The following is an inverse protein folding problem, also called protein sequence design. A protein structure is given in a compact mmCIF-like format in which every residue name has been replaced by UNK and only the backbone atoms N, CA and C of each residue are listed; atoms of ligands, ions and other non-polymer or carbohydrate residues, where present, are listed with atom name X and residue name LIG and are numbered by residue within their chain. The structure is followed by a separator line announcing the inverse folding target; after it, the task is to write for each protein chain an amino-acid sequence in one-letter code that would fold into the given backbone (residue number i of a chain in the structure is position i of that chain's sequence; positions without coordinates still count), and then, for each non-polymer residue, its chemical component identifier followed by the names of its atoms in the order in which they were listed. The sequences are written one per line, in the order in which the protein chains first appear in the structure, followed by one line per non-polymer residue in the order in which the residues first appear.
data_IF_716055753102
#
_entry.id   IF_716055753102
#
_cell.length_a   1.000
_cell.length_b   1.000
_cell.length_c   1.000
_cell.angle_alpha   90.00
_cell.angle_beta   90.00
_cell.angle_gamma   90.00
#
_symmetry.space_group_name_H-M   'P 1'
#
loop_
_entity.id
_entity.type
_entity.pdbx_description
1 polymer ?
#
# COMPACT_ATOMS: atom_id res chain seq x y z
N UNK A 1 -13.14 6.69 20.94
CA UNK A 1 -12.50 4.62 20.75
C UNK A 1 -13.66 4.27 21.40
N UNK A 2 -13.86 4.06 22.59
CA UNK A 2 -15.22 3.43 22.72
C UNK A 2 -17.05 3.44 21.80
N UNK A 3 -17.14 4.86 21.80
CA UNK A 3 -18.03 4.78 20.78
C UNK A 3 -17.96 4.10 19.42
N UNK A 4 -16.82 4.48 19.11
CA UNK A 4 -16.52 3.70 17.40
C UNK A 4 -16.51 2.22 16.63
N UNK A 5 -15.97 1.55 18.37
CA UNK A 5 -15.74 0.13 18.68
C UNK A 5 -17.54 -0.33 18.44
N UNK A 6 -18.20 0.33 19.26
CA UNK A 6 -20.04 0.28 19.24
C UNK A 6 -20.44 0.40 18.38
N UNK A 7 -20.21 1.40 17.40
CA UNK A 7 -20.92 1.06 16.23
C UNK A 7 -20.16 -0.16 14.91
N UNK A 8 -19.06 0.03 15.64
CA UNK A 8 -18.38 -1.17 14.22
C UNK A 8 -19.38 -2.60 14.77
N UNK A 9 -19.30 -2.81 16.22
CA UNK A 9 -20.01 -4.32 16.24
C UNK A 9 -21.37 -3.77 15.99
N UNK A 10 -22.01 -2.93 16.19
CA UNK A 10 -23.56 -2.83 15.66
C UNK A 10 -23.44 -2.87 14.18
N UNK A 11 -22.76 -2.28 13.37
CA UNK A 11 -23.07 -3.19 12.00
C UNK A 11 -22.10 -3.90 11.60
N UNK A 12 -21.48 -4.87 12.13
CA UNK A 12 -21.03 -6.41 11.88
C UNK A 12 -22.23 -7.30 12.47
N UNK A 13 -22.73 -6.85 13.53
CA UNK A 13 -23.92 -7.50 13.98
C UNK A 13 -25.44 -7.50 12.61
N UNK A 14 -25.46 -6.47 11.95
CA UNK A 14 -26.53 -6.49 10.52
C UNK A 14 -27.45 -5.19 11.20
N UNK A 15 -27.02 -4.63 12.39
CA UNK A 15 -27.77 -3.47 13.09
C UNK A 15 -27.99 -2.34 12.07
N UNK A 16 -27.02 -1.75 11.34
CA UNK A 16 -27.46 -1.05 10.28
C UNK A 16 -26.87 -1.69 8.78
N UNK A 17 -27.23 -1.25 8.23
CA UNK A 17 -26.70 -1.34 6.34
C UNK A 17 -25.63 -0.82 5.78
N UNK A 18 -25.62 0.61 6.15
CA UNK A 18 -24.86 1.30 5.63
C UNK A 18 -23.40 1.74 6.54
N UNK A 19 -22.56 1.57 6.64
CA UNK A 19 -21.40 3.04 7.45
C UNK A 19 -20.64 3.67 6.42
N UNK A 20 -20.39 4.82 6.60
CA UNK A 20 -20.43 5.88 6.18
C UNK A 20 -18.73 6.67 7.47
N UNK A 21 -17.62 6.39 6.93
CA UNK A 21 -16.60 6.50 7.21
C UNK A 21 -15.01 7.29 6.84
N UNK A 22 -14.43 7.86 7.28
CA UNK A 22 -13.13 8.55 6.84
C UNK A 22 -11.95 7.79 6.62
N UNK A 23 -11.40 7.63 6.27
CA UNK A 23 -9.99 6.92 5.59
C UNK A 23 -9.68 6.42 6.64
N UNK A 24 -9.25 7.52 8.15
CA UNK A 24 -9.21 6.84 9.33
C UNK A 24 -10.53 5.75 10.06
N UNK A 25 -10.61 4.79 9.23
CA UNK A 25 -10.75 3.41 9.63
C UNK A 25 -9.72 2.64 9.46
N UNK A 26 -8.72 2.71 10.84
CA UNK A 26 -7.64 2.14 11.12
C UNK A 26 -8.10 0.96 11.76
N UNK A 27 -8.20 -0.24 10.84
CA UNK A 27 -7.76 -1.99 10.77
C UNK A 27 -8.64 -2.20 12.04
N UNK A 28 -8.95 -3.57 11.91
CA UNK A 28 -9.68 -4.26 12.96
C UNK A 28 -10.79 -4.76 12.60
N UNK A 29 -11.63 -4.11 12.35
CA UNK A 29 -13.29 -5.43 11.99
C UNK A 29 -12.90 -5.74 10.79
N UNK A 30 -13.07 -7.30 10.01
CA UNK A 30 -13.52 -7.74 9.61
C UNK A 30 -14.82 -8.13 9.54
N UNK A 31 -15.69 -8.04 8.25
CA UNK A 31 -17.39 -7.85 8.27
C UNK A 31 -17.98 -8.25 7.07
N UNK A 32 -17.84 -9.76 7.56
CA UNK A 32 -18.36 -10.47 6.58
C UNK A 32 -18.75 -10.45 6.17
N UNK A 33 -20.15 -10.00 6.10
CA UNK A 33 -21.58 -9.90 5.53
C UNK A 33 -21.06 -8.28 4.43
N UNK A 34 -20.30 -7.18 4.71
CA UNK A 34 -20.21 -6.51 3.56
C UNK A 34 -19.99 -6.88 2.49
N UNK A 35 -20.83 -6.42 1.36
CA UNK A 35 -20.61 -6.98 -0.13
C UNK A 35 -20.30 -5.82 -1.05
N UNK A 36 -20.66 -4.82 -0.56
CA UNK A 36 -20.02 -3.40 -1.05
C UNK A 36 -19.27 -2.42 -0.13
N UNK A 37 -18.27 -1.92 -1.07
CA UNK A 37 -17.76 -0.81 -0.51
C UNK A 37 -17.58 0.19 -1.25
N UNK A 38 -18.07 1.94 -1.02
CA UNK A 38 -17.66 2.39 -2.14
C UNK A 38 -16.48 3.21 -1.49
N UNK A 39 -15.40 4.21 -2.53
CA UNK A 39 -14.26 4.73 -2.29
C UNK A 39 -14.35 6.04 -2.72
N UNK A 40 -14.54 7.34 -1.86
CA UNK A 40 -14.27 8.59 -2.43
C UNK A 40 -13.64 9.18 -2.81
N UNK A 41 -13.68 10.14 -3.43
CA UNK A 41 -11.91 10.52 -3.85
C UNK A 41 -10.97 9.30 -4.77
N UNK A 42 -11.15 8.04 -4.47
CA UNK A 42 -10.35 7.00 -4.84
C UNK A 42 -8.88 7.67 -5.34
N UNK A 43 -9.05 8.71 -6.16
CA UNK A 43 -7.62 9.08 -6.77
C UNK A 43 -6.78 9.64 -5.84
N UNK A 44 -6.95 9.97 -4.58
CA UNK A 44 -6.40 10.77 -3.45
C UNK A 44 -5.42 9.09 -2.68
N UNK A 45 -5.77 8.39 -2.68
CA UNK A 45 -5.00 7.29 -2.23
C UNK A 45 -4.11 5.90 -3.09
N UNK A 46 -3.13 5.99 -2.08
CA UNK A 46 -2.03 4.84 -2.85
C UNK A 46 -2.55 3.46 -3.44
N UNK A 47 -2.15 2.92 -4.29
CA UNK A 47 -2.54 1.36 -4.46
C UNK A 47 -2.27 0.43 -3.17
N UNK A 48 -1.76 0.35 -2.30
CA UNK A 48 -1.58 -0.17 -1.31
C UNK A 48 -2.75 0.20 -0.35
N UNK A 49 -3.19 1.64 0.01
CA UNK A 49 -4.16 1.72 0.68
C UNK A 49 -5.90 0.91 0.18
N UNK A 50 -5.75 1.31 -1.10
CA UNK A 50 -7.11 1.00 -2.06
C UNK A 50 -7.45 -0.69 -1.78
N UNK A 51 -5.87 -1.43 -2.10
CA UNK A 51 -6.08 -2.63 -1.85
C UNK A 51 -6.29 -3.57 -0.85
N UNK A 52 -6.05 -2.56 0.54
CA UNK A 52 -6.34 -2.90 1.60
C UNK A 52 -8.12 -2.59 1.88
N UNK A 53 -8.41 -1.55 1.68
CA UNK A 53 -9.62 -0.73 2.09
C UNK A 53 -10.45 -2.06 1.03
N UNK A 54 -10.19 -2.39 -0.49
CA UNK A 54 -10.76 -3.71 -1.45
C UNK A 54 -10.48 -4.86 -0.01
N UNK A 55 -9.87 -5.15 0.62
CA UNK A 55 -10.01 -6.73 1.37
C UNK A 55 -10.88 -6.36 2.38
N UNK A 56 -11.75 -5.86 2.98
CA UNK A 56 -12.34 -5.53 4.08
C UNK A 56 -13.57 -6.22 3.61
N UNK A 57 -13.89 -6.17 2.39
CA UNK A 57 -15.05 -7.01 1.59
C UNK A 57 -15.06 -8.07 0.77
N UNK A 58 -15.46 -9.05 0.39
CA UNK A 58 -15.17 -10.16 -0.37
C UNK A 58 -15.06 -11.35 0.50
N UNK A 59 -14.81 -11.35 1.86
CA UNK A 59 -14.93 -13.03 2.64
C UNK A 59 -16.29 -13.26 2.77
N UNK A 60 -17.27 -13.38 2.64
CA UNK A 60 -18.29 -13.79 2.88
C UNK A 60 -18.67 -14.99 1.19
N UNK A 61 -19.57 -15.85 1.02
CA UNK A 61 -20.01 -16.41 -0.13
C UNK A 61 -20.53 -15.41 -1.33
N UNK A 62 -20.75 -14.53 -0.90
CA UNK A 62 -21.28 -13.65 -1.78
C UNK A 62 -20.64 -13.04 -2.16
N UNK A 63 -20.77 -12.76 -3.75
CA UNK A 63 -20.13 -11.71 -4.57
C UNK A 63 -19.76 -10.18 -4.02
N UNK A 64 -19.29 -9.67 -3.87
CA UNK A 64 -18.41 -8.33 -3.90
C UNK A 64 -18.04 -7.29 -4.75
N UNK A 65 -18.39 -6.23 -3.93
CA UNK A 65 -18.22 -5.44 -5.50
C UNK A 65 -17.30 -4.33 -4.79
N UNK A 66 -16.33 -3.97 -5.48
CA UNK A 66 -15.48 -2.47 -5.09
C UNK A 66 -15.63 -0.94 -6.01
N UNK A 67 -16.73 0.05 -5.64
CA UNK A 67 -16.70 0.92 -6.05
C UNK A 67 -15.58 2.45 -6.18
N UNK A 68 -15.17 2.26 -7.01
CA UNK A 68 -13.73 4.11 -7.04
C UNK A 68 -14.73 4.93 -7.62
N UNK A 69 -14.85 6.00 -6.54
CA UNK A 69 -15.60 7.48 -7.38
C UNK A 69 -14.08 8.47 -7.19
N UNK A 70 -14.15 9.04 -8.29
CA UNK A 70 -13.00 9.63 -8.85
C UNK A 70 -13.63 11.25 -9.04
N UNK A 71 -12.93 11.86 -8.34
CA UNK A 71 -13.29 13.56 -8.23
C UNK A 71 -12.40 14.41 -9.66
N UNK A 72 -11.59 13.79 -10.08
CA UNK A 72 -10.76 14.58 -11.09
C UNK A 72 -10.35 13.68 -12.08
N UNK A 73 -9.70 14.03 -13.41
CA UNK A 73 -9.43 13.47 -14.47
C UNK A 73 -8.06 13.51 -14.70
N UNK A 74 -6.82 13.60 -13.72
CA UNK A 74 -5.71 13.27 -13.83
C UNK A 74 -5.37 11.61 -14.31
N UNK A 75 -4.45 11.55 -15.33
CA UNK A 75 -4.35 10.77 -16.24
C UNK A 75 -3.31 9.26 -15.59
N UNK A 76 -2.25 10.53 -14.45
CA UNK A 76 -1.71 9.36 -13.78
C UNK A 76 -2.53 8.82 -12.49
N UNK A 77 -3.24 9.15 -12.02
CA UNK A 77 -4.43 8.48 -11.06
C UNK A 77 -5.25 7.61 -11.75
N UNK A 78 -5.56 7.80 -12.94
CA UNK A 78 -6.43 7.05 -13.82
C UNK A 78 -5.69 5.72 -13.76
N UNK A 79 -4.44 6.13 -14.93
CA UNK A 79 -3.05 4.90 -14.58
C UNK A 79 -3.19 3.43 -13.48
N UNK A 80 -3.41 4.34 -12.16
CA UNK A 80 -3.29 4.09 -10.69
C UNK A 80 -4.58 3.03 -10.76
N UNK A 81 -5.39 3.65 -10.63
CA UNK A 81 -7.32 3.02 -10.50
C UNK A 81 -6.93 1.94 -11.23
N UNK A 82 -6.71 2.05 -12.49
CA UNK A 82 -7.04 1.03 -13.60
C UNK A 82 -6.29 -0.58 -13.56
N UNK A 83 -4.89 -0.27 -12.70
CA UNK A 83 -4.23 -1.22 -12.54
C UNK A 83 -4.92 -1.98 -10.92
N UNK A 84 -5.39 -0.98 -10.19
CA UNK A 84 -6.24 -1.96 -8.69
C UNK A 84 -7.29 -2.78 -9.67
N UNK A 85 -8.15 -2.40 -10.53
CA UNK A 85 -9.21 -3.27 -11.46
C UNK A 85 -8.63 -4.03 -11.85
N UNK A 86 -7.42 -4.50 -12.81
CA UNK A 86 -6.96 -5.18 -13.78
C UNK A 86 -6.06 -6.71 -12.09
N UNK A 87 -5.47 -5.77 -10.87
CA UNK A 87 -4.49 -6.83 -10.42
C UNK A 87 -5.52 -6.79 -9.01
N UNK A 88 -5.78 -8.19 -8.38
CA UNK A 88 -5.80 -8.81 -7.36
C UNK A 88 -4.39 -8.86 -6.11
N UNK A 89 -3.51 -8.99 -6.64
CA UNK A 89 -2.14 -9.41 -5.86
C UNK A 89 -1.57 -8.12 -5.50
N UNK A 90 -1.50 -8.14 -4.28
CA UNK A 90 -0.86 -6.62 -3.08
C UNK A 90 0.56 -6.78 -3.92
N UNK A 91 1.58 -7.60 -4.38
CA UNK A 91 2.86 -7.40 -4.27
C UNK A 91 2.97 -7.17 -5.89
N UNK A 92 2.36 -7.66 -6.71
CA UNK A 92 1.49 -7.15 -8.19
C UNK A 92 1.51 -5.19 -8.10
N UNK A 93 0.69 -4.88 -7.28
CA UNK A 93 0.01 -3.56 -7.02
C UNK A 93 1.28 -3.18 -6.50
N UNK A 94 1.84 -3.42 -5.58
CA UNK A 94 2.98 -2.68 -4.83
C UNK A 94 3.94 -2.44 -6.00
N UNK A 95 4.44 -3.11 -7.05
CA UNK A 95 5.88 -3.37 -7.97
C UNK A 95 5.17 -2.23 -8.87
N UNK A 96 3.24 -2.30 -9.24
CA UNK A 96 2.67 -0.90 -10.10
C UNK A 96 3.07 0.33 -9.41
N UNK A 97 2.64 0.36 -8.65
CA UNK A 97 2.95 1.68 -7.51
C UNK A 97 4.31 2.24 -7.84
N UNK A 98 5.14 1.08 -7.12
CA UNK A 98 6.76 1.36 -7.24
C UNK A 98 6.81 1.75 -8.90
N UNK A 99 6.62 1.66 -10.04
CA UNK A 99 6.74 1.88 -11.51
C UNK A 99 6.10 3.07 -11.66
N UNK A 100 5.41 3.55 -11.06
CA UNK A 100 4.40 5.04 -11.98
C UNK A 100 4.44 5.82 -10.72
N UNK A 101 5.48 5.04 -9.60
CA UNK A 101 6.06 6.56 -8.61
C UNK A 101 7.63 6.86 -9.55
N UNK A 102 8.79 6.24 -10.32
CA UNK A 102 9.73 6.15 -10.44
C UNK A 102 9.66 6.67 -12.22
N UNK A 103 8.39 6.24 -12.89
CA UNK A 103 8.57 6.97 -13.86
C UNK A 103 8.10 8.70 -14.41
N UNK A 104 7.52 8.75 -13.32
CA UNK A 104 7.00 10.33 -13.29
C UNK A 104 6.55 11.01 -11.99
N UNK A 105 7.57 11.85 -11.67
CA UNK A 105 6.80 12.97 -11.05
C UNK A 105 7.35 13.94 -11.73
N UNK A 106 6.93 14.84 -12.45
CA UNK A 106 7.65 16.03 -13.51
C UNK A 106 7.02 17.24 -12.69
N UNK A 107 6.32 17.45 -11.41
CA UNK A 107 5.74 18.18 -10.61
C UNK A 107 5.74 18.60 -8.88
N UNK A 108 7.36 17.83 -8.27
CA UNK A 108 7.33 18.34 -7.59
C UNK A 108 6.97 18.55 -6.33
N UNK A 109 5.91 17.43 -5.61
CA UNK A 109 6.02 17.12 -4.30
C UNK A 109 6.60 16.04 -3.74
N UNK A 110 7.73 15.97 -3.85
CA UNK A 110 8.63 15.71 -2.66
C UNK A 110 8.18 15.69 -1.26
N UNK A 111 8.03 14.41 -0.81
CA UNK A 111 7.93 13.93 1.02
C UNK A 111 7.48 13.29 1.51
N UNK A 112 7.51 12.13 1.74
CA UNK A 112 8.89 11.19 2.32
C UNK A 112 8.90 10.08 2.40
N UNK A 113 9.77 9.31 1.93
CA UNK A 113 9.93 7.95 2.71
C UNK A 113 10.72 6.68 1.75
N UNK A 114 11.22 6.98 1.10
CA UNK A 114 12.29 6.65 -0.41
C UNK A 114 13.56 7.01 -0.92
N UNK A 115 14.49 7.09 -0.47
CA UNK A 115 15.66 7.81 -1.01
C UNK A 115 15.84 7.49 -2.88
N UNK A 116 15.45 8.72 -3.21
CA UNK A 116 15.71 8.76 -5.16
C UNK A 116 16.96 7.62 -4.79
N UNK A 117 17.32 6.14 -5.51
CA UNK A 117 17.97 5.72 -5.61
C UNK A 117 19.01 5.99 -7.01
N UNK A 118 19.79 6.46 -6.60
CA UNK A 118 21.20 7.22 -7.13
C UNK A 118 22.13 6.18 -8.14
N UNK A 119 21.33 5.22 -7.99
CA UNK A 119 22.22 3.84 -8.49
C UNK A 119 21.56 2.25 -8.34
N UNK A 120 20.53 2.49 -9.42
CA UNK A 120 19.96 1.08 -9.99
C UNK A 120 18.30 1.25 -9.75
N UNK A 121 18.12 0.24 -10.70
CA UNK A 121 16.16 0.06 -10.56
C UNK A 121 15.89 -0.83 -9.26
N UNK A 122 14.78 -0.47 -8.08
CA UNK A 122 14.40 -1.60 -7.34
C UNK A 122 13.92 -3.08 -8.19
N UNK A 123 13.32 -2.57 -9.21
CA UNK A 123 12.52 -3.71 -10.13
C UNK A 123 13.85 -4.64 -10.80
N UNK A 124 15.04 -4.06 -10.74
CA UNK A 124 15.90 -5.39 -11.50
C UNK A 124 16.04 -6.43 -10.59
N UNK A 125 15.42 -7.65 -10.68
CA UNK A 125 15.88 -8.60 -10.19
C UNK A 125 16.94 -9.02 -9.98
N UNK A 126 17.79 -8.83 -11.05
CA UNK A 126 19.35 -9.00 -10.85
C UNK A 126 20.16 -8.21 -10.24
N UNK A 127 19.92 -7.07 -10.30
CA UNK A 127 20.21 -6.54 -8.86
C UNK A 127 20.03 -6.55 -7.49
N UNK A 128 18.25 -7.17 -7.68
CA UNK A 128 18.22 -7.57 -6.03
C UNK A 128 18.95 -8.64 -5.68
N UNK A 129 18.77 -9.42 -6.38
CA UNK A 129 19.87 -11.04 -6.40
C UNK A 129 21.03 -10.85 -5.93
N UNK A 130 21.93 -9.78 -6.73
CA UNK A 130 23.22 -9.32 -6.31
C UNK A 130 23.26 -8.71 -5.04
N UNK A 131 22.43 -7.52 -4.87
CA UNK A 131 22.44 -6.80 -3.42
C UNK A 131 22.03 -8.03 -1.95
N UNK A 132 21.27 -8.38 -2.29
CA UNK A 132 21.06 -9.80 -1.23
C UNK A 132 22.46 -10.60 -1.16
N UNK A 133 22.58 -11.09 -1.91
CA UNK A 133 23.80 -12.16 -2.07
C UNK A 133 25.41 -11.35 -1.66
N UNK A 134 25.44 -9.89 -1.79
CA UNK A 134 26.32 -9.30 -0.79
C UNK A 134 26.06 -8.84 0.48
N UNK A 135 24.99 -8.63 0.51
CA UNK A 135 24.54 -8.31 2.32
C UNK A 135 24.84 -9.38 3.04
N UNK A 136 24.31 -10.93 2.62
CA UNK A 136 24.28 -11.96 3.08
C UNK A 136 25.92 -12.44 3.56
N UNK A 137 26.61 -12.29 2.62
CA UNK A 137 28.18 -12.00 2.68
C UNK A 137 28.76 -11.09 4.02
N UNK A 138 28.13 -10.13 3.80
CA UNK A 138 28.62 -8.88 4.71
C UNK A 138 28.18 -9.54 6.10
N UNK A 139 26.86 -9.85 6.30
CA UNK A 139 26.55 -10.09 7.79
C UNK A 139 27.06 -11.81 8.21
N UNK A 140 27.33 -12.67 7.22
CA UNK A 140 28.33 -13.96 7.27
C UNK A 140 29.49 -13.55 7.73
N UNK A 141 30.34 -12.95 7.41
CA UNK A 141 31.83 -11.92 7.61
C UNK A 141 31.84 -11.14 9.00
N UNK A 142 31.15 -10.25 9.48
CA UNK A 142 30.55 -9.30 10.15
C UNK A 142 29.13 -9.35 11.05
N UNK A 143 28.63 -10.26 11.79
CA UNK A 143 27.28 -10.13 12.14
C UNK A 143 27.02 -9.06 13.26
N UNK A 144 27.97 -8.58 13.85
CA UNK A 144 28.03 -7.37 14.38
C UNK A 144 27.80 -5.76 13.53
N UNK A 145 27.94 -6.25 12.14
CA UNK A 145 28.35 -4.91 11.70
C UNK A 145 28.98 -4.11 12.10
N UNK A 146 31.08 -4.53 12.76
CA UNK A 146 31.44 -3.47 13.47
C UNK A 146 32.27 -2.41 12.26
N UNK A 147 31.88 -2.90 11.42
CA UNK A 147 32.39 -1.93 10.03
C UNK A 147 31.76 -0.55 10.19
N UNK A 148 32.20 0.88 10.60
CA UNK A 148 31.62 2.35 10.99
C UNK A 148 31.21 2.89 9.32
N UNK A 149 31.27 2.49 8.76
CA UNK A 149 31.00 3.27 7.47
C UNK A 149 29.58 2.67 7.09
N UNK A 150 29.40 1.43 7.02
CA UNK A 150 28.70 0.46 6.67
C UNK A 150 27.76 0.98 7.81
N UNK A 151 27.72 1.04 8.97
CA UNK A 151 26.70 1.28 10.03
C UNK A 151 25.96 2.75 9.90
N UNK A 152 27.28 3.50 9.20
CA UNK A 152 26.35 5.20 9.43
C UNK A 152 25.77 4.74 8.30
N UNK A 153 26.34 4.17 6.37
CA UNK A 153 25.27 3.47 5.72
C UNK A 153 23.91 3.17 6.49
N UNK A 154 23.97 2.35 6.71
CA UNK A 154 22.50 1.65 7.46
C UNK A 154 21.42 2.63 8.25
N UNK A 155 22.25 3.64 9.27
CA UNK A 155 21.56 3.89 9.40
C UNK A 155 20.92 4.82 8.98
N UNK A 156 21.42 5.35 7.73
CA UNK A 156 20.46 6.38 6.83
C UNK A 156 19.11 6.28 6.22
N UNK A 157 18.95 5.05 6.62
CA UNK A 157 17.81 3.80 5.57
C UNK A 157 16.70 2.99 7.05
N UNK A 158 17.44 3.32 8.32
CA UNK A 158 16.14 3.30 9.39
C UNK A 158 15.75 4.45 9.24
N UNK A 159 13.64 3.75 8.99
CA UNK A 159 12.66 5.15 9.26
C UNK A 159 12.24 4.71 10.66
#
# INVERSE_FOLDING_TARGET
AREKAERMDAFAAGQFDLLVATSVIEVGVDIPNATVIGIEDADRFGLAQLHQFRGRVGRGQHESHCLLFVGASDPGARRRLEALIDHQDGFALAEIDLRLRGAGDPYGLRQHGFPEMRVGDLLDDGLRERARSAAERVLAADPKLSDPVLRRGIHGYQV
#
